data_IF_911255857574
#
_entry.id   IF_911255857574
#
_cell.length_a   1.000
_cell.length_b   1.000
_cell.length_c   1.000
_cell.angle_alpha   90.00
_cell.angle_beta   90.00
_cell.angle_gamma   90.00
#
_symmetry.space_group_name_H-M   'P 1'
#
loop_
_entity.id
_entity.type
_entity.pdbx_description
1 polymer ?
#
# COMPACT_ATOMS: atom_id res chain seq x y z
N UNK A 1 -8.72 26.97 -11.46
CA UNK A 1 -8.20 26.51 -12.36
C UNK A 1 -8.82 24.82 -12.37
N UNK A 2 -9.88 24.23 -12.84
CA UNK A 2 -10.27 22.55 -13.10
C UNK A 2 -9.21 21.95 -13.87
N UNK A 3 -8.74 21.14 -13.07
CA UNK A 3 -7.51 20.25 -13.86
C UNK A 3 -8.59 19.05 -14.40
N UNK A 4 -8.40 19.54 -15.82
CA UNK A 4 -9.60 18.06 -16.80
C UNK A 4 -9.06 16.90 -16.64
N UNK A 5 -9.16 16.28 -15.83
CA UNK A 5 -9.01 14.45 -15.87
C UNK A 5 -9.67 13.85 -17.08
N UNK A 6 -8.26 13.11 -17.66
CA UNK A 6 -8.84 13.01 -18.76
C UNK A 6 -9.11 11.79 -18.20
N UNK A 7 -10.78 11.33 -18.22
CA UNK A 7 -11.37 9.91 -18.12
C UNK A 7 -11.16 8.93 -19.18
N UNK A 8 -10.04 8.49 -19.30
CA UNK A 8 -9.91 7.46 -20.10
C UNK A 8 -11.28 6.56 -20.34
N UNK A 9 -11.81 6.71 -21.94
CA UNK A 9 -13.12 5.79 -21.54
C UNK A 9 -13.01 4.39 -21.88
N UNK A 10 -13.77 4.08 -20.39
CA UNK A 10 -13.23 2.72 -19.88
C UNK A 10 -14.13 1.70 -20.78
N UNK A 11 -14.40 1.60 -22.17
CA UNK A 11 -14.52 0.52 -23.05
C UNK A 11 -14.64 -0.93 -22.28
N UNK A 12 -16.33 -1.11 -21.74
CA UNK A 12 -16.79 -2.22 -21.73
C UNK A 12 -15.57 -3.34 -21.25
N UNK A 13 -15.42 -3.82 -20.27
CA UNK A 13 -14.85 -5.19 -19.68
C UNK A 13 -15.25 -5.49 -18.07
N UNK A 14 -16.81 -5.40 -18.29
CA UNK A 14 -17.60 -5.69 -16.52
C UNK A 14 -17.16 -6.68 -15.60
N UNK A 15 -16.32 -7.84 -16.04
CA UNK A 15 -16.29 -8.91 -15.12
C UNK A 15 -14.75 -8.56 -15.10
N UNK A 16 -13.57 -8.16 -15.82
CA UNK A 16 -12.32 -7.80 -15.12
C UNK A 16 -12.57 -6.67 -14.53
N UNK A 17 -13.29 -5.87 -14.36
CA UNK A 17 -13.22 -4.61 -13.53
C UNK A 17 -13.67 -5.13 -12.19
N UNK A 18 -14.70 -5.91 -12.14
CA UNK A 18 -14.73 -6.17 -10.51
C UNK A 18 -13.61 -7.20 -10.10
N UNK A 19 -13.17 -8.31 -10.83
CA UNK A 19 -11.88 -8.73 -10.13
C UNK A 19 -10.95 -7.99 -9.61
N UNK A 20 -10.40 -6.84 -10.51
CA UNK A 20 -9.48 -6.00 -9.58
C UNK A 20 -10.39 -5.31 -8.68
N UNK A 21 -11.40 -4.55 -8.85
CA UNK A 21 -11.74 -4.32 -7.35
C UNK A 21 -11.65 -5.14 -6.46
N UNK A 22 -12.08 -6.07 -6.22
CA UNK A 22 -12.24 -6.65 -5.18
C UNK A 22 -10.92 -7.45 -4.90
N UNK A 23 -9.97 -7.52 -5.45
CA UNK A 23 -8.77 -7.68 -5.26
C UNK A 23 -8.16 -6.53 -4.46
N UNK A 24 -8.07 -5.49 -5.10
CA UNK A 24 -7.81 -4.69 -4.45
C UNK A 24 -8.10 -4.34 -2.98
N UNK A 25 -9.06 -4.28 -2.84
CA UNK A 25 -10.46 -4.18 -1.49
C UNK A 25 -10.04 -5.50 -0.21
N UNK A 26 -9.37 -6.60 -0.74
CA UNK A 26 -8.62 -7.75 0.08
C UNK A 26 -7.18 -7.43 0.77
N UNK A 27 -6.23 -6.75 -0.47
CA UNK A 27 -5.29 -6.27 -0.48
C UNK A 27 -5.01 -5.52 1.17
N UNK A 28 -5.58 -4.31 0.43
CA UNK A 28 -5.78 -3.59 1.60
C UNK A 28 -6.37 -3.81 2.85
N UNK A 29 -7.27 -4.54 2.90
CA UNK A 29 -8.21 -4.96 4.02
C UNK A 29 -7.14 -6.18 5.23
N UNK A 30 -6.79 -6.83 4.20
CA UNK A 30 -6.06 -8.28 5.01
C UNK A 30 -4.56 -7.12 5.61
N UNK A 31 -3.95 -6.18 4.93
CA UNK A 31 -3.26 -5.40 5.49
C UNK A 31 -3.25 -4.85 6.81
N UNK A 32 -4.84 -4.37 6.55
CA UNK A 32 -5.45 -3.57 8.19
C UNK A 32 -5.39 -4.73 9.42
N UNK A 33 -5.97 -5.78 8.58
CA UNK A 33 -6.22 -6.84 9.88
C UNK A 33 -5.58 -7.30 9.89
N UNK A 34 -4.32 -7.50 9.39
CA UNK A 34 -2.84 -7.55 10.35
C UNK A 34 -2.40 -6.84 11.11
N UNK A 35 -2.18 -6.20 10.54
CA UNK A 35 -1.54 -4.50 11.52
C UNK A 35 -2.26 -4.52 12.72
N UNK A 36 -3.86 -4.47 12.97
CA UNK A 36 -4.34 -4.54 13.89
C UNK A 36 -4.03 -5.97 14.83
N UNK A 37 -4.00 -7.32 14.59
CA UNK A 37 -3.93 -8.59 15.01
C UNK A 37 -2.24 -8.27 15.71
N UNK A 38 -1.17 -7.49 15.05
CA UNK A 38 -0.11 -7.55 15.54
C UNK A 38 -0.07 -6.63 16.53
N UNK A 39 -1.13 -5.65 16.99
CA UNK A 39 -1.19 -4.35 18.38
C UNK A 39 -1.64 -5.74 19.28
N UNK A 40 -2.18 -7.19 19.25
CA UNK A 40 -2.42 -8.07 20.34
C UNK A 40 -0.99 -9.02 20.75
N UNK A 41 -0.14 -9.00 19.92
CA UNK A 41 0.80 -9.52 20.01
C UNK A 41 1.52 -9.18 21.00
N UNK A 42 2.00 -10.68 21.96
CA UNK A 42 3.19 -10.16 23.17
C UNK A 42 4.38 -10.92 22.98
N UNK A 43 4.59 -11.26 21.80
CA UNK A 43 6.12 -12.18 21.79
C UNK A 43 6.80 -11.19 20.24
N UNK A 44 7.91 -11.18 20.82
CA UNK A 44 9.16 -10.68 19.92
C UNK A 44 8.88 -11.25 18.61
N UNK A 45 8.48 -10.13 17.34
CA UNK A 45 7.96 -10.64 16.35
C UNK A 45 8.23 -9.72 15.42
N UNK A 46 8.80 -10.53 14.12
CA UNK A 46 9.28 -9.40 12.61
C UNK A 46 8.25 -10.06 11.92
N UNK A 47 8.13 -8.90 11.11
CA UNK A 47 7.10 -8.62 10.06
C UNK A 47 7.65 -8.14 8.61
N UNK A 48 6.88 -9.17 7.84
CA UNK A 48 7.85 -8.12 6.66
C UNK A 48 7.07 -8.60 5.32
N UNK A 49 6.70 -7.20 5.17
CA UNK A 49 5.07 -7.14 4.29
C UNK A 49 5.67 -6.65 2.81
N UNK A 50 5.63 -7.27 1.83
CA UNK A 50 5.83 -7.96 0.69
C UNK A 50 4.96 -6.65 -0.61
N UNK A 51 5.26 -5.74 -0.40
CA UNK A 51 4.73 -4.65 -1.30
C UNK A 51 5.08 -4.68 -2.96
N UNK A 52 5.06 -3.68 -3.44
CA UNK A 52 5.52 -3.65 -5.33
C UNK A 52 6.35 -2.20 -5.54
N UNK A 53 6.98 -2.19 -6.28
CA UNK A 53 7.87 -0.81 -6.74
C UNK A 53 6.55 -0.02 -7.49
N UNK A 54 5.45 -0.86 -8.00
CA UNK A 54 4.45 0.00 -8.43
C UNK A 54 3.90 0.74 -7.16
N UNK A 55 3.92 0.96 -6.16
CA UNK A 55 3.64 1.40 -5.07
C UNK A 55 3.84 2.84 -5.20
N UNK A 56 5.16 3.35 -6.20
CA UNK A 56 5.58 4.81 -6.35
C UNK A 56 4.95 5.36 -7.41
N UNK A 57 4.92 6.88 -7.27
CA UNK A 57 4.28 6.93 -8.76
C UNK A 57 5.31 7.01 -9.66
N UNK A 58 4.46 6.72 -10.98
CA UNK A 58 5.17 6.40 -12.46
C UNK A 58 5.69 8.06 -12.58
N UNK A 59 6.83 8.42 -12.71
CA UNK A 59 7.46 9.68 -13.46
C UNK A 59 8.48 9.62 -14.35
N UNK A 60 8.41 8.16 -14.96
CA UNK A 60 9.26 7.48 -16.14
C UNK A 60 10.86 7.74 -15.62
N UNK A 61 10.97 7.54 -14.57
CA UNK A 61 12.38 8.56 -14.03
C UNK A 61 13.04 7.10 -14.79
N UNK A 62 14.68 7.31 -15.29
CA UNK A 62 15.65 6.67 -15.84
C UNK A 62 16.36 5.60 -14.51
N UNK A 63 16.22 6.25 -13.51
CA UNK A 63 16.92 5.45 -12.24
C UNK A 63 15.61 4.80 -10.79
N UNK A 64 16.44 3.54 -10.81
CA UNK A 64 15.51 2.80 -9.55
C UNK A 64 14.69 4.10 -8.80
N UNK A 65 14.08 3.46 -7.84
CA UNK A 65 12.88 4.64 -6.94
C UNK A 65 13.86 3.78 -5.77
N UNK A 66 13.42 5.34 -4.69
CA UNK A 66 14.29 4.60 -3.61
C UNK A 66 12.98 4.95 -2.44
N UNK A 67 13.28 4.48 -1.35
CA UNK A 67 12.32 4.83 0.04
C UNK A 67 11.19 6.26 -0.11
N UNK A 68 12.03 7.43 -0.42
CA UNK A 68 11.73 8.79 -0.32
C UNK A 68 11.18 9.12 -1.40
N UNK A 69 11.00 8.58 -2.40
CA UNK A 69 9.77 8.93 -3.86
C UNK A 69 8.52 8.93 -3.14
N UNK A 70 7.90 9.68 -4.21
CA UNK A 70 6.26 9.82 -4.05
C UNK A 70 5.83 8.44 -4.13
N UNK A 71 4.78 8.23 -3.30
CA UNK A 71 4.02 7.17 -3.32
C UNK A 71 2.69 7.59 -4.21
N UNK A 72 2.25 6.66 -4.63
CA UNK A 72 1.25 6.85 -5.82
C UNK A 72 0.95 5.80 -6.70
N UNK A 73 -0.31 5.78 -7.58
CA UNK A 73 -0.45 5.09 -8.45
C UNK A 73 -1.76 5.53 -9.18
N UNK A 74 -1.71 5.09 -10.74
CA UNK A 74 -2.56 5.60 -11.88
C UNK A 74 -3.61 4.68 -12.12
N UNK A 75 -3.56 3.39 -11.20
CA UNK A 75 -4.45 2.30 -11.95
C UNK A 75 -5.05 1.67 -10.49
N UNK A 76 -5.68 0.94 -10.26
CA UNK A 76 -6.26 0.91 -9.25
C UNK A 76 -5.14 -0.49 -7.92
N UNK A 77 -4.46 -1.02 -8.58
CA UNK A 77 -3.48 -1.91 -8.61
C UNK A 77 -2.29 -1.35 -7.51
N UNK A 78 -1.93 -0.32 -8.36
CA UNK A 78 -0.75 0.46 -7.85
C UNK A 78 -1.16 1.84 -6.51
N UNK A 79 -2.36 1.85 -6.71
CA UNK A 79 -2.99 2.69 -5.22
C UNK A 79 -3.29 2.03 -4.45
N UNK A 80 -3.77 0.88 -4.58
CA UNK A 80 -3.51 -0.55 -3.39
C UNK A 80 -2.47 -0.65 -2.48
N UNK A 81 -1.51 -0.84 -3.76
CA UNK A 81 -0.22 -1.07 -2.82
C UNK A 81 0.70 0.22 -2.62
N UNK A 82 0.23 1.10 -2.65
CA UNK A 82 0.41 2.37 -2.26
C UNK A 82 -0.02 3.34 -0.73
N UNK A 83 -1.20 2.66 -0.56
CA UNK A 83 -2.25 2.57 0.38
C UNK A 83 -1.84 1.96 1.37
N UNK A 84 -1.25 0.28 0.75
CA UNK A 84 -0.57 -0.76 2.01
C UNK A 84 0.60 -0.05 2.69
N UNK A 85 1.37 0.47 1.70
CA UNK A 85 2.66 1.56 2.44
C UNK A 85 2.42 2.42 3.34
N UNK A 86 1.15 3.12 3.02
CA UNK A 86 1.11 4.43 4.08
C UNK A 86 0.41 3.96 5.19
N UNK A 87 -0.29 2.96 4.73
CA UNK A 87 -1.00 2.55 6.19
C UNK A 87 0.01 1.59 7.14
N UNK A 88 0.59 1.07 6.67
CA UNK A 88 1.75 0.08 7.39
C UNK A 88 3.10 1.34 8.15
N UNK A 89 3.27 2.28 7.03
CA UNK A 89 3.96 3.36 7.70
C UNK A 89 3.38 4.04 8.79
N UNK A 90 1.86 4.25 8.99
CA UNK A 90 1.11 5.16 9.57
C UNK A 90 0.88 4.58 11.16
N UNK A 91 0.84 2.68 11.10
CA UNK A 91 0.48 1.73 12.36
C UNK A 91 1.70 1.83 12.41
N UNK A 92 3.42 1.75 11.92
CA UNK A 92 4.50 1.92 12.64
C UNK A 92 5.00 2.87 13.84
N UNK A 93 4.25 4.38 13.33
CA UNK A 93 4.39 5.58 13.85
C UNK A 93 3.36 5.48 14.85
N UNK A 94 2.30 5.08 15.03
CA UNK A 94 1.16 5.24 16.24
C UNK A 94 1.40 4.20 17.14
N UNK A 95 1.92 2.96 16.57
CA UNK A 95 1.27 1.57 17.76
C UNK A 95 3.02 0.94 17.93
N UNK A 96 4.37 1.36 16.74
CA UNK A 96 5.24 0.16 17.11
C UNK A 96 6.52 0.83 16.82
N UNK A 97 6.42 2.27 17.04
CA UNK A 97 7.61 2.97 17.38
C UNK A 97 8.07 3.73 18.72
N UNK A 98 8.55 2.59 19.35
CA UNK A 98 8.93 2.32 20.80
C UNK A 98 9.60 1.45 21.04
N UNK A 99 10.33 2.13 21.74
CA UNK A 99 12.13 1.31 22.50
C UNK A 99 11.53 -0.30 22.85
N UNK A 100 10.02 -0.01 23.48
CA UNK A 100 9.57 -1.27 24.07
C UNK A 100 8.47 -1.96 23.42
N UNK A 101 8.54 -1.98 22.15
CA UNK A 101 7.80 -2.64 21.21
C UNK A 101 8.67 -4.16 20.77
N UNK A 102 7.40 -4.90 21.05
CA UNK A 102 8.11 -6.50 20.50
C UNK A 102 8.10 -6.87 19.08
N UNK A 103 7.39 -5.78 18.66
CA UNK A 103 7.09 -5.87 17.20
C UNK A 103 7.64 -5.18 16.66
N UNK A 104 8.17 -5.54 15.22
CA UNK A 104 8.78 -4.50 14.40
C UNK A 104 8.59 -5.14 12.54
N UNK A 105 7.91 -4.09 12.08
CA UNK A 105 7.63 -4.32 10.86
C UNK A 105 8.60 -3.41 9.80
N UNK A 106 8.90 -4.04 8.73
CA UNK A 106 9.34 -3.21 7.71
C UNK A 106 8.17 -3.77 5.98
N UNK A 107 8.96 -2.89 5.21
CA UNK A 107 7.85 -3.57 3.86
C UNK A 107 8.96 -3.21 3.04
N UNK A 108 8.74 -4.33 1.79
CA UNK A 108 10.09 -4.98 0.85
C UNK A 108 9.15 -4.74 -0.78
#
# INVERSE_FOLDING_TARGET
MLMKRNLYPYKKQHNITHIYTTINKILVNTTINLLESLRHVKKKTTVIIVTSDKCYLNIEKKSSYKETDTLGGEDPYSASKASCEILVNSYIKSFFNNKKSLIKICTV
#
